data_IF_681420054225
#
_entry.id   IF_681420054225
#
_cell.length_a   1.000
_cell.length_b   1.000
_cell.length_c   1.000
_cell.angle_alpha   90.00
_cell.angle_beta   90.00
_cell.angle_gamma   90.00
#
_symmetry.space_group_name_H-M   'P 1'
#
loop_
_entity.id
_entity.type
_entity.pdbx_description
1 polymer ?
#
# COMPACT_ATOMS: atom_id res chain seq x y z
N UNK A 1 -30.64 33.07 43.05
CA UNK A 1 -31.34 32.64 42.77
C UNK A 1 -31.59 31.00 42.58
N UNK A 2 -32.93 30.71 42.96
CA UNK A 2 -33.39 28.90 43.04
C UNK A 2 -33.52 28.41 41.96
N UNK A 3 -32.89 27.14 41.59
CA UNK A 3 -33.92 25.38 41.29
C UNK A 3 -33.07 24.83 41.55
N UNK A 4 -33.12 24.07 42.97
CA UNK A 4 -33.88 22.20 43.27
C UNK A 4 -33.77 21.22 42.53
N UNK A 5 -33.16 20.88 43.08
CA UNK A 5 -33.54 19.25 43.59
C UNK A 5 -34.75 18.61 42.82
N UNK A 6 -34.58 17.63 41.79
CA UNK A 6 -35.53 16.03 41.99
C UNK A 6 -34.69 14.53 42.13
N UNK A 7 -34.30 13.74 43.74
CA UNK A 7 -34.29 12.53 43.22
C UNK A 7 -35.60 11.82 43.31
N UNK A 8 -35.13 10.88 42.62
CA UNK A 8 -36.13 9.53 42.40
C UNK A 8 -35.62 8.45 42.85
N UNK A 9 -35.76 7.61 44.59
CA UNK A 9 -35.01 6.47 44.67
C UNK A 9 -36.49 5.50 44.52
N UNK A 10 -36.61 4.36 44.05
CA UNK A 10 -37.97 3.69 44.12
C UNK A 10 -36.48 1.87 43.74
N UNK A 11 -37.06 1.62 45.18
CA UNK A 11 -36.48 0.31 45.40
C UNK A 11 -37.90 -0.45 45.27
N UNK A 12 -37.58 -1.83 44.70
CA UNK A 12 -38.37 -2.89 45.31
C UNK A 12 -38.07 -4.35 44.46
N UNK A 13 -38.17 -4.73 45.36
CA UNK A 13 -37.44 -6.17 45.36
C UNK A 13 -38.82 -7.43 44.59
N UNK A 14 -37.97 -8.45 43.87
CA UNK A 14 -38.01 -9.97 44.13
C UNK A 14 -39.12 -10.37 42.98
N UNK A 15 -38.62 -11.45 42.58
CA UNK A 15 -39.04 -12.60 41.34
C UNK A 15 -38.25 -12.92 40.35
N UNK A 16 -37.78 -14.48 40.49
CA UNK A 16 -36.04 -15.19 39.49
C UNK A 16 -37.12 -15.43 38.38
N UNK A 17 -37.24 -14.97 37.19
CA UNK A 17 -37.52 -15.64 35.94
C UNK A 17 -36.23 -15.02 35.22
N UNK A 18 -35.59 -16.80 35.15
CA UNK A 18 -34.46 -16.69 34.24
C UNK A 18 -34.85 -17.08 32.73
N UNK A 19 -33.46 -15.74 32.04
CA UNK A 19 -33.72 -15.48 30.42
C UNK A 19 -33.06 -16.65 30.34
N UNK A 20 -33.36 -17.49 29.46
CA UNK A 20 -32.82 -18.87 28.54
C UNK A 20 -31.60 -17.80 27.94
N UNK A 21 -30.64 -18.39 28.04
CA UNK A 21 -30.14 -18.38 27.04
C UNK A 21 -29.90 -18.54 25.73
N UNK A 22 -30.29 -18.56 24.70
CA UNK A 22 -30.52 -19.25 23.62
C UNK A 22 -29.15 -19.27 22.74
N UNK A 23 -28.24 -20.64 23.27
CA UNK A 23 -27.38 -20.77 22.15
C UNK A 23 -27.53 -21.21 20.99
N UNK A 24 -27.15 -20.31 20.08
CA UNK A 24 -26.98 -20.57 18.63
C UNK A 24 -26.06 -21.58 18.70
N UNK A 25 -25.66 -23.20 18.61
CA UNK A 25 -25.09 -23.27 18.18
C UNK A 25 -24.35 -23.10 16.66
N UNK A 26 -23.28 -22.71 17.11
CA UNK A 26 -22.05 -22.06 16.43
C UNK A 26 -21.50 -23.65 15.45
N UNK A 27 -21.81 -23.94 14.26
CA UNK A 27 -21.07 -25.05 13.76
C UNK A 27 -19.48 -25.43 14.01
N UNK A 28 -19.35 -25.98 14.64
CA UNK A 28 -17.69 -26.82 15.15
C UNK A 28 -17.02 -26.73 13.82
N UNK A 29 -16.34 -25.64 13.27
CA UNK A 29 -15.16 -25.59 12.37
C UNK A 29 -14.33 -27.24 12.32
N UNK A 30 -13.94 -27.68 11.70
CA UNK A 30 -12.82 -28.82 11.90
C UNK A 30 -11.21 -27.88 12.37
N UNK A 31 -10.31 -28.72 13.07
CA UNK A 31 -9.32 -27.84 13.21
C UNK A 31 -8.00 -27.76 12.15
N UNK A 32 -8.80 -26.89 11.78
CA UNK A 32 -8.19 -26.50 10.48
C UNK A 32 -7.11 -25.65 11.06
N UNK A 33 -5.86 -25.77 10.49
CA UNK A 33 -4.72 -24.91 11.01
C UNK A 33 -4.54 -23.90 11.18
N UNK A 34 -4.56 -23.03 12.10
CA UNK A 34 -5.08 -21.18 12.00
C UNK A 34 -3.74 -21.11 11.17
N UNK A 35 -3.89 -19.96 10.30
CA UNK A 35 -2.84 -19.58 9.32
C UNK A 35 -1.81 -18.81 11.20
N UNK A 36 -0.85 -19.22 10.80
CA UNK A 36 -0.18 -18.45 11.96
C UNK A 36 -0.26 -17.09 11.84
N UNK A 37 -0.29 -16.34 10.84
CA UNK A 37 -0.94 -15.03 10.85
C UNK A 37 -1.90 -14.66 10.31
N UNK A 38 -2.82 -13.58 9.80
CA UNK A 38 -4.17 -13.36 9.30
C UNK A 38 -3.08 -11.94 9.06
N UNK A 39 -3.84 -11.82 7.33
CA UNK A 39 -3.95 -10.20 7.10
C UNK A 39 -4.79 -9.17 7.54
N UNK A 40 -4.19 -7.90 8.11
CA UNK A 40 -5.24 -7.09 8.72
C UNK A 40 -5.95 -6.52 7.84
N UNK A 41 -6.13 -6.79 6.58
CA UNK A 41 -7.00 -6.53 5.73
C UNK A 41 -7.07 -7.80 5.04
N UNK A 42 -8.86 -7.99 5.00
CA UNK A 42 -8.69 -9.22 3.78
C UNK A 42 -9.31 -8.60 2.20
N UNK A 43 -8.32 -8.91 1.48
CA UNK A 43 -8.40 -8.68 -0.20
C UNK A 43 -9.32 -9.60 -0.52
N UNK A 44 -10.59 -8.97 -1.75
CA UNK A 44 -11.35 -10.53 -2.76
C UNK A 44 -10.58 -11.35 -3.22
N UNK A 45 -8.96 -10.94 -3.54
CA UNK A 45 -8.13 -12.14 -4.42
C UNK A 45 -7.11 -12.56 -2.62
N UNK A 46 -7.18 -14.04 -2.69
CA UNK A 46 -6.34 -14.17 -1.44
C UNK A 46 -4.92 -14.52 -2.34
N UNK A 47 -3.68 -13.61 -1.66
CA UNK A 47 -2.63 -13.92 -1.80
C UNK A 47 -1.64 -15.43 -1.73
N UNK A 48 -1.10 -16.00 -2.82
CA UNK A 48 -0.57 -17.09 -2.53
C UNK A 48 0.37 -17.17 -1.55
N UNK A 49 1.03 -16.11 -0.82
CA UNK A 49 1.88 -16.02 0.29
C UNK A 49 1.56 -14.99 0.79
N UNK A 50 1.80 -14.74 2.32
CA UNK A 50 1.75 -13.39 3.27
C UNK A 50 2.70 -12.97 3.51
N UNK A 51 2.83 -11.64 3.41
CA UNK A 51 4.10 -10.97 4.57
C UNK A 51 4.06 -10.95 5.83
N UNK A 52 4.76 -11.58 6.42
CA UNK A 52 4.63 -11.61 7.84
C UNK A 52 5.40 -10.27 8.37
N UNK A 53 4.37 -9.98 9.40
CA UNK A 53 4.43 -8.69 10.56
C UNK A 53 5.86 -8.58 10.56
N UNK A 54 6.20 -6.94 10.72
CA UNK A 54 7.49 -6.74 10.96
C UNK A 54 7.76 -7.31 12.81
N UNK A 55 9.44 -7.46 12.43
CA UNK A 55 9.96 -8.70 14.00
C UNK A 55 9.57 -9.41 14.02
N UNK A 56 8.21 -10.34 13.12
CA UNK A 56 8.29 -11.92 13.03
C UNK A 56 9.73 -12.37 13.11
N UNK A 57 10.81 -12.06 12.15
CA UNK A 57 11.58 -12.52 12.21
C UNK A 57 12.76 -11.66 13.00
N UNK A 58 13.37 -12.77 13.69
CA UNK A 58 15.34 -11.69 14.42
C UNK A 58 16.09 -12.11 13.75
N UNK A 59 16.70 -11.23 13.30
CA UNK A 59 18.16 -11.65 13.18
C UNK A 59 19.25 -12.50 14.31
N UNK A 60 20.13 -13.44 13.93
CA UNK A 60 20.76 -14.02 15.02
C UNK A 60 21.81 -14.26 13.87
N UNK A 61 23.34 -14.38 14.52
CA UNK A 61 24.42 -14.74 13.97
C UNK A 61 25.15 -13.14 14.14
N UNK A 62 25.71 -13.26 12.27
CA UNK A 62 26.28 -12.11 11.58
C UNK A 62 24.98 -11.45 11.12
N UNK A 63 23.80 -11.36 10.57
CA UNK A 63 22.66 -10.82 10.78
C UNK A 63 22.61 -9.88 11.80
N UNK A 64 22.87 -10.22 13.28
CA UNK A 64 22.07 -9.24 13.77
C UNK A 64 23.49 -8.69 14.71
N UNK A 65 24.40 -8.73 14.22
CA UNK A 65 26.11 -8.64 14.50
C UNK A 65 25.63 -7.19 13.50
N UNK A 66 25.67 -7.93 12.03
CA UNK A 66 25.53 -6.38 11.14
C UNK A 66 24.30 -5.75 11.69
N UNK A 67 22.87 -5.78 12.09
CA UNK A 67 22.24 -5.07 12.81
C UNK A 67 22.21 -4.43 13.22
N UNK A 68 23.32 -4.98 14.56
CA UNK A 68 23.87 -4.21 15.97
C UNK A 68 24.88 -2.81 15.16
N UNK A 69 25.63 -3.50 14.35
CA UNK A 69 26.36 -2.48 13.66
C UNK A 69 25.55 -0.93 13.13
N UNK A 70 24.49 -1.32 12.40
CA UNK A 70 23.42 -0.42 11.46
C UNK A 70 22.99 0.32 12.65
N UNK A 71 22.46 -0.44 13.70
CA UNK A 71 21.90 0.68 14.86
C UNK A 71 22.76 1.69 15.41
N UNK A 72 23.98 1.08 16.18
CA UNK A 72 25.27 1.95 16.80
C UNK A 72 25.90 2.58 16.03
N UNK A 73 25.58 2.48 14.44
CA UNK A 73 26.15 3.64 13.37
C UNK A 73 25.34 4.39 12.87
N UNK A 74 25.15 4.91 11.51
CA UNK A 74 24.35 5.96 10.84
C UNK A 74 22.81 6.01 10.97
N UNK A 75 22.10 4.78 11.00
CA UNK A 75 20.91 4.98 11.34
C UNK A 75 20.24 5.17 12.61
N UNK A 76 20.33 4.75 13.54
CA UNK A 76 20.17 5.77 14.87
C UNK A 76 20.38 7.17 15.14
N UNK A 77 21.76 7.87 14.35
CA UNK A 77 22.41 8.79 14.91
C UNK A 77 22.63 9.46 13.90
N UNK A 78 21.29 9.59 13.20
CA UNK A 78 21.14 10.27 11.63
C UNK A 78 21.14 11.78 12.29
N UNK A 79 19.96 11.97 13.58
CA UNK A 79 19.73 13.39 13.94
C UNK A 79 21.38 14.32 14.49
N UNK A 80 21.97 13.17 14.79
CA UNK A 80 24.07 14.38 14.95
C UNK A 80 24.40 14.57 13.98
N UNK A 81 24.02 13.90 12.83
CA UNK A 81 25.17 13.46 11.96
C UNK A 81 24.73 14.18 10.49
N UNK A 82 23.23 14.48 10.50
CA UNK A 82 23.06 14.97 9.04
C UNK A 82 21.57 15.88 9.61
N UNK A 83 21.76 17.37 9.07
CA UNK A 83 20.83 18.04 8.80
C UNK A 83 19.75 18.03 8.89
N UNK A 84 19.46 17.51 7.33
CA UNK A 84 18.41 16.83 6.68
C UNK A 84 17.52 16.03 7.41
N UNK A 85 18.00 15.12 7.99
CA UNK A 85 17.75 13.93 8.71
C UNK A 85 17.10 14.26 9.91
N UNK A 86 17.57 15.11 10.69
CA UNK A 86 17.37 15.72 11.94
C UNK A 86 15.96 16.19 11.87
N UNK A 87 16.22 17.14 11.25
CA UNK A 87 14.89 18.24 10.23
C UNK A 87 13.65 16.60 9.58
N UNK A 88 14.34 15.80 8.69
CA UNK A 88 13.12 14.83 8.35
C UNK A 88 11.84 14.57 9.25
N UNK A 89 10.66 14.37 8.45
CA UNK A 89 9.88 14.37 9.30
C UNK A 89 9.43 14.95 11.22
N UNK A 90 9.96 15.94 11.40
CA UNK A 90 9.62 16.56 12.19
C UNK A 90 8.86 17.84 11.96
N UNK A 91 7.60 18.35 12.97
CA UNK A 91 7.48 19.94 13.06
C UNK A 91 7.91 20.78 12.21
N UNK A 92 9.43 20.98 12.58
CA UNK A 92 9.90 22.27 11.84
C UNK A 92 10.40 21.93 10.79
N UNK A 93 10.17 20.98 10.10
CA UNK A 93 10.53 20.36 8.25
C UNK A 93 9.33 20.92 7.94
N UNK A 94 8.65 22.03 7.49
CA UNK A 94 7.95 22.98 6.60
C UNK A 94 8.09 23.62 5.59
N UNK A 95 9.11 22.85 4.65
CA UNK A 95 9.53 23.79 3.01
C UNK A 95 8.20 24.72 2.76
N UNK A 96 8.47 25.49 2.27
CA UNK A 96 7.63 26.89 1.73
C UNK A 96 8.26 27.34 0.69
N UNK A 97 7.72 28.02 -0.54
CA UNK A 97 8.24 28.45 -1.97
C UNK A 97 9.31 27.93 -2.34
N UNK A 98 10.21 28.56 -2.88
CA UNK A 98 11.49 27.84 -3.80
C UNK A 98 12.20 26.56 -2.58
N UNK A 99 12.27 26.32 -1.21
CA UNK A 99 12.36 25.57 -0.77
C UNK A 99 11.29 23.93 -1.07
N UNK A 100 10.51 24.36 -1.56
CA UNK A 100 9.56 23.20 -2.00
C UNK A 100 10.83 22.46 -2.60
N UNK A 101 11.87 23.12 -3.47
CA UNK A 101 12.20 22.08 -4.96
C UNK A 101 13.66 21.36 -4.28
N UNK A 102 13.48 20.20 -4.65
CA UNK A 102 13.99 19.31 -4.25
C UNK A 102 15.42 19.47 -3.36
N UNK A 103 16.38 20.45 -4.78
CA UNK A 103 17.91 20.42 -4.49
C UNK A 103 17.33 21.96 -3.28
N UNK A 104 16.72 22.62 -2.92
CA UNK A 104 16.75 23.72 -1.86
C UNK A 104 16.49 23.00 -0.45
N UNK A 105 15.73 22.73 -0.83
CA UNK A 105 15.03 22.20 1.14
C UNK A 105 13.96 21.05 1.62
N UNK A 106 13.11 20.54 0.22
CA UNK A 106 12.65 19.34 0.13
C UNK A 106 13.00 18.22 0.12
N UNK A 107 14.80 18.03 0.25
CA UNK A 107 15.47 16.52 0.03
C UNK A 107 14.90 16.00 1.56
N UNK A 108 15.13 16.86 2.80
CA UNK A 108 14.36 15.91 3.94
C UNK A 108 13.04 15.32 3.99
N UNK A 109 12.15 15.27 3.23
CA UNK A 109 11.13 14.80 3.20
C UNK A 109 11.03 13.35 2.62
N UNK A 110 11.88 13.57 1.33
CA UNK A 110 12.20 12.49 0.34
C UNK A 110 13.12 11.63 1.02
N UNK A 111 14.36 11.90 1.10
CA UNK A 111 15.89 11.61 2.23
C UNK A 111 15.26 10.94 3.74
N UNK A 112 14.60 11.41 3.96
CA UNK A 112 13.60 11.26 5.77
C UNK A 112 12.85 9.64 5.24
N UNK A 113 11.78 9.93 4.37
CA UNK A 113 11.52 8.61 4.05
C UNK A 113 12.19 7.65 4.02
N UNK A 114 13.54 7.23 3.40
CA UNK A 114 14.26 6.29 2.97
C UNK A 114 14.83 5.43 3.92
N UNK A 115 15.44 6.65 5.16
CA UNK A 115 16.09 6.53 6.09
C UNK A 115 15.04 6.29 7.01
N UNK A 116 13.67 6.66 7.45
CA UNK A 116 12.58 5.90 8.60
C UNK A 116 12.16 4.97 8.05
N UNK A 117 11.86 4.15 6.51
CA UNK A 117 11.49 3.06 6.16
C UNK A 117 12.68 1.78 7.23
N UNK A 118 13.69 2.66 6.61
CA UNK A 118 15.10 1.20 7.33
C UNK A 118 14.92 1.20 9.12
N UNK A 119 14.72 2.51 9.60
CA UNK A 119 14.79 2.72 11.19
C UNK A 119 13.47 1.94 11.33
N UNK A 120 12.37 1.81 11.45
CA UNK A 120 11.45 1.41 11.39
C UNK A 120 11.67 -0.14 11.80
N UNK A 121 12.66 -0.71 10.47
CA UNK A 121 12.50 -2.40 10.18
C UNK A 121 13.20 -2.85 10.96
N UNK A 122 14.48 -1.84 11.18
CA UNK A 122 15.47 -1.88 11.93
C UNK A 122 15.40 -2.32 13.71
N UNK A 123 14.11 -1.07 14.04
CA UNK A 123 13.62 -1.11 15.65
C UNK A 123 12.83 -2.70 15.81
N UNK A 124 12.07 -3.01 14.82
CA UNK A 124 11.23 -4.08 15.25
C UNK A 124 11.83 -5.42 15.34
N UNK A 125 13.30 -5.58 14.00
CA UNK A 125 13.77 -7.01 13.68
C UNK A 125 14.69 -7.08 15.45
N UNK A 126 15.42 -5.87 15.71
CA UNK A 126 15.84 -5.73 16.51
C UNK A 126 15.03 -6.08 18.42
N UNK A 127 14.13 -5.58 18.21
CA UNK A 127 12.84 -5.14 19.21
C UNK A 127 13.87 -3.87 20.06
N UNK A 128 14.07 -2.95 19.61
CA UNK A 128 14.74 -1.96 20.09
C UNK A 128 13.68 -0.54 20.33
N UNK A 129 13.55 -0.52 22.11
CA UNK A 129 12.58 0.49 22.76
C UNK A 129 12.86 2.02 21.45
N UNK A 130 14.18 2.29 21.62
CA UNK A 130 14.47 3.64 21.67
C UNK A 130 14.66 3.66 19.98
N UNK A 131 14.92 2.64 18.97
CA UNK A 131 14.84 2.82 17.80
C UNK A 131 13.62 3.22 17.52
N UNK A 132 12.45 2.17 18.19
CA UNK A 132 10.98 2.62 17.74
C UNK A 132 10.35 3.63 18.44
N UNK A 133 10.93 4.32 19.72
CA UNK A 133 10.25 5.73 20.28
C UNK A 133 11.04 6.98 18.95
N UNK A 134 12.08 6.84 18.57
CA UNK A 134 12.46 7.52 17.23
C UNK A 134 11.36 7.54 16.32
N UNK A 135 11.22 6.48 15.72
CA UNK A 135 9.99 6.19 14.65
C UNK A 135 8.56 6.86 15.22
N UNK A 136 8.51 6.64 16.42
CA UNK A 136 6.99 7.12 16.91
C UNK A 136 7.24 8.31 16.66
N UNK A 137 8.29 9.14 17.34
CA UNK A 137 8.29 10.31 17.25
C UNK A 137 7.98 11.01 15.82
N UNK A 138 9.03 10.35 14.86
CA UNK A 138 8.65 11.11 13.47
C UNK A 138 7.38 10.43 12.75
N UNK A 139 6.61 9.73 12.72
CA UNK A 139 5.35 9.37 12.82
C UNK A 139 4.28 10.20 12.98
N UNK A 140 4.26 10.61 14.48
CA UNK A 140 3.05 11.18 15.48
C UNK A 140 3.32 12.75 14.38
N UNK A 141 4.61 12.84 14.52
CA UNK A 141 4.79 14.45 13.76
C UNK A 141 3.74 14.32 12.53
N UNK A 142 4.00 13.91 11.52
CA UNK A 142 3.22 13.57 10.45
C UNK A 142 1.54 13.50 10.88
N UNK A 143 1.13 12.60 11.82
CA UNK A 143 -0.27 12.16 11.97
C UNK A 143 -1.14 13.12 12.43
N UNK A 144 -0.40 13.25 13.54
CA UNK A 144 -1.20 14.61 14.70
C UNK A 144 -1.11 15.95 14.14
N UNK A 145 -0.46 16.23 12.92
CA UNK A 145 -0.39 17.43 12.54
C UNK A 145 -1.34 17.87 11.36
N UNK A 146 -1.63 16.41 10.56
CA UNK A 146 -2.95 16.24 9.27
C UNK A 146 -4.09 16.77 9.36
N UNK A 147 -4.34 17.49 8.61
CA UNK A 147 -5.73 17.79 8.41
C UNK A 147 -6.20 18.04 7.07
N UNK A 148 -7.47 18.16 6.61
CA UNK A 148 -8.50 18.44 5.80
C UNK A 148 -8.02 18.91 4.48
N UNK A 149 -6.75 20.50 5.05
CA UNK A 149 -6.48 21.11 3.68
C UNK A 149 -5.29 20.81 3.21
N UNK A 150 -4.67 19.98 4.41
CA UNK A 150 -2.91 19.87 4.03
C UNK A 150 -2.78 19.11 2.43
N UNK A 151 -1.96 19.06 1.79
CA UNK A 151 -1.36 18.51 0.46
C UNK A 151 -0.76 17.00 0.75
N UNK A 152 -1.17 16.41 0.57
CA UNK A 152 -0.97 14.64 1.02
C UNK A 152 -0.58 14.46 2.30
N UNK A 153 0.98 14.17 2.92
CA UNK A 153 1.19 14.41 4.26
C UNK A 153 2.23 15.69 4.38
N UNK A 154 1.90 16.38 3.61
CA UNK A 154 2.55 18.09 3.73
C UNK A 154 1.50 18.75 4.82
N UNK A 155 1.24 18.85 5.21
CA UNK A 155 -0.04 19.35 6.43
C UNK A 155 0.17 20.98 6.53
N UNK A 156 1.34 21.36 6.85
CA UNK A 156 1.34 22.66 6.86
C UNK A 156 1.36 23.57 5.40
N UNK A 157 1.17 22.57 4.21
CA UNK A 157 0.64 23.26 2.51
C UNK A 157 -0.93 23.32 2.74
N UNK A 158 -1.40 24.94 2.12
CA UNK A 158 -2.56 24.62 2.18
C UNK A 158 -3.42 24.26 0.09
N UNK A 159 -4.05 22.93 0.42
CA UNK A 159 -4.81 22.65 -1.04
C UNK A 159 -5.59 23.69 -1.72
N UNK A 160 -6.48 24.61 -0.95
CA UNK A 160 -7.24 26.19 -1.36
C UNK A 160 -6.33 27.31 -1.80
N UNK A 161 -5.46 26.99 -1.19
CA UNK A 161 -4.57 28.48 -1.11
C UNK A 161 -3.80 28.67 -2.92
N UNK A 162 -3.94 29.68 -3.33
CA UNK A 162 -3.55 29.74 -4.79
C UNK A 162 -1.98 29.79 -4.58
N UNK A 163 -1.49 30.80 -4.09
CA UNK A 163 0.03 30.83 -3.73
C UNK A 163 1.10 29.97 -3.50
N UNK A 164 0.36 28.80 -2.49
CA UNK A 164 0.94 27.36 -2.53
C UNK A 164 0.44 26.85 -3.45
N UNK A 165 0.16 26.59 -4.39
CA UNK A 165 0.05 26.00 -6.04
C UNK A 165 0.92 26.81 -7.11
N UNK A 166 1.00 27.90 -6.69
CA UNK A 166 2.14 28.57 -7.67
C UNK A 166 3.84 28.36 -6.95
N UNK A 167 3.94 28.63 -5.69
CA UNK A 167 4.85 28.06 -5.27
C UNK A 167 5.44 26.70 -6.10
N UNK A 168 4.58 25.38 -5.78
CA UNK A 168 4.67 23.74 -5.96
C UNK A 168 5.02 24.01 -7.39
N UNK A 169 4.14 24.87 -8.65
CA UNK A 169 4.56 25.00 -9.91
C UNK A 169 5.68 24.91 -10.37
N UNK A 170 6.12 26.58 -9.73
CA UNK A 170 7.73 27.16 -9.95
C UNK A 170 8.87 26.14 -10.00
N UNK A 171 8.62 25.43 -8.15
CA UNK A 171 9.46 24.68 -7.66
C UNK A 171 9.97 23.53 -8.32
N UNK A 172 8.77 22.66 -9.08
CA UNK A 172 8.90 21.24 -8.97
C UNK A 172 7.95 20.74 -10.39
N UNK A 173 7.05 21.99 -11.39
CA UNK A 173 6.65 22.04 -12.34
C UNK A 173 5.15 21.06 -11.54
N UNK A 174 4.81 21.39 -10.43
CA UNK A 174 3.43 21.44 -9.69
C UNK A 174 3.44 19.71 -9.56
N UNK A 175 2.18 19.56 -8.82
CA UNK A 175 1.80 17.88 -9.06
C UNK A 175 1.01 17.72 -9.97
N UNK A 176 1.24 16.79 -10.76
CA UNK A 176 0.78 16.83 -12.08
C UNK A 176 -0.90 16.07 -11.89
N UNK A 177 -1.97 17.21 -11.87
CA UNK A 177 -3.52 17.56 -11.88
C UNK A 177 -4.59 16.61 -10.96
N UNK A 178 -4.80 18.37 -10.66
CA UNK A 178 -5.58 17.90 -9.29
C UNK A 178 -7.35 18.36 -9.55
N UNK A 179 -7.46 18.97 -10.87
CA UNK A 179 -8.68 19.74 -10.98
C UNK A 179 -9.98 19.31 -11.47
N UNK A 180 -9.58 17.95 -12.22
CA UNK A 180 -10.69 16.87 -13.10
C UNK A 180 -9.98 15.62 -13.60
N UNK A 181 -9.02 15.20 -11.84
CA UNK A 181 -8.82 13.93 -11.45
C UNK A 181 -10.12 13.12 -11.55
N UNK A 182 -9.75 11.89 -12.32
CA UNK A 182 -11.55 11.01 -12.42
C UNK A 182 -12.27 11.40 -13.15
N UNK A 183 -12.34 12.57 -13.82
CA UNK A 183 -13.10 13.15 -15.23
C UNK A 183 -13.26 11.72 -15.94
N UNK A 184 -14.38 11.18 -16.65
CA UNK A 184 -13.90 10.42 -18.13
C UNK A 184 -14.18 11.58 -19.14
N UNK A 185 -13.39 11.53 -19.84
CA UNK A 185 -13.69 12.35 -21.31
C UNK A 185 -14.77 11.96 -21.75
N UNK A 186 -15.78 12.83 -22.46
CA UNK A 186 -16.96 12.91 -23.04
C UNK A 186 -17.13 11.70 -24.14
N UNK A 187 -16.29 11.80 -24.85
CA UNK A 187 -16.49 10.20 -25.97
C UNK A 187 -15.78 9.46 -25.47
N UNK A 188 -15.30 8.42 -23.82
CA UNK A 188 -14.61 8.04 -23.58
C UNK A 188 -16.06 6.68 -23.31
N UNK A 189 -15.73 6.01 -23.99
CA UNK A 189 -16.63 4.60 -23.51
C UNK A 189 -15.82 3.40 -22.71
N UNK A 190 -16.11 3.49 -21.60
CA UNK A 190 -16.02 2.59 -20.29
C UNK A 190 -16.71 1.60 -20.02
N UNK A 191 -17.71 1.72 -20.29
CA UNK A 191 -18.84 0.57 -19.42
C UNK A 191 -18.60 -0.96 -20.21
N UNK A 192 -18.15 -1.56 -20.19
CA UNK A 192 -17.31 -2.73 -20.61
C UNK A 192 -17.08 -3.82 -19.69
N UNK A 193 -17.63 -4.89 -20.18
CA UNK A 193 -17.01 -6.37 -19.37
C UNK A 193 -15.95 -7.07 -20.31
N UNK A 194 -14.77 -7.86 -19.98
CA UNK A 194 -13.55 -8.03 -20.85
C UNK A 194 -14.43 -9.47 -20.88
N UNK A 195 -13.91 -9.96 -22.16
CA UNK A 195 -13.55 -11.41 -22.84
C UNK A 195 -13.23 -12.15 -22.33
N UNK A 196 -13.23 -12.55 -21.21
CA UNK A 196 -12.33 -13.44 -20.47
C UNK A 196 -11.40 -15.04 -21.20
N UNK A 197 -12.36 -15.04 -21.72
CA UNK A 197 -12.37 -16.46 -22.25
C UNK A 197 -11.43 -16.39 -23.97
N UNK A 198 -11.76 -15.40 -24.36
CA UNK A 198 -11.27 -15.05 -25.75
C UNK A 198 -10.58 -13.57 -25.46
N UNK A 199 -9.31 -13.21 -24.73
CA UNK A 199 -9.47 -11.69 -24.36
C UNK A 199 -8.52 -11.15 -25.75
N UNK A 200 -7.81 -11.66 -26.42
CA UNK A 200 -7.24 -11.56 -27.53
C UNK A 200 -6.27 -10.19 -27.22
N UNK A 201 -5.96 -10.32 -26.14
CA UNK A 201 -5.07 -9.12 -25.17
C UNK A 201 -3.60 -8.72 -26.23
N UNK A 202 -3.61 -7.46 -26.43
CA UNK A 202 -2.29 -7.40 -27.70
C UNK A 202 -1.80 -5.69 -26.39
N UNK A 203 0.01 -5.56 -26.74
CA UNK A 203 0.09 -4.52 -26.03
C UNK A 203 0.85 -3.91 -26.85
N UNK A 204 0.10 -2.54 -27.29
CA UNK A 204 1.23 -1.61 -28.47
C UNK A 204 1.72 -0.73 -27.66
N UNK A 205 3.15 -0.25 -28.49
CA UNK A 205 3.59 0.64 -27.84
C UNK A 205 4.13 1.60 -29.13
N UNK A 206 4.57 2.97 -28.77
CA UNK A 206 4.48 4.23 -29.43
C UNK A 206 5.65 5.28 -28.44
N UNK A 207 6.47 5.78 -29.62
CA UNK A 207 7.19 6.92 -28.72
C UNK A 207 6.62 7.84 -27.82
N UNK A 208 7.21 8.01 -26.82
CA UNK A 208 6.77 9.18 -25.32
C UNK A 208 7.11 10.97 -25.92
N UNK A 209 5.78 11.20 -25.99
CA UNK A 209 5.50 12.62 -26.31
C UNK A 209 6.38 13.62 -25.47
N UNK A 210 7.32 14.70 -26.22
CA UNK A 210 8.03 15.33 -25.43
C UNK A 210 7.43 16.06 -24.35
N UNK A 211 6.19 16.36 -24.10
CA UNK A 211 5.67 16.69 -22.92
C UNK A 211 4.83 16.02 -22.16
N UNK A 212 4.01 15.78 -21.22
CA UNK A 212 3.59 14.59 -20.88
C UNK A 212 2.20 15.45 -20.25
N UNK A 213 0.94 14.89 -20.73
CA UNK A 213 -0.03 16.23 -20.39
C UNK A 213 -1.62 15.65 -20.52
N UNK A 214 -1.16 13.79 -19.95
CA UNK A 214 -2.11 12.84 -20.00
C UNK A 214 -3.11 12.81 -21.50
N UNK A 215 -1.83 11.93 -22.43
CA UNK A 215 -2.69 12.53 -23.81
C UNK A 215 -3.63 10.73 -23.59
N UNK A 216 -5.00 11.12 -24.89
CA UNK A 216 -5.49 9.77 -25.41
C UNK A 216 -4.63 8.77 -25.89
N UNK A 217 -3.78 9.66 -26.53
CA UNK A 217 -3.31 8.43 -27.50
C UNK A 217 -1.67 8.12 -26.64
N UNK A 218 -1.76 7.19 -25.67
CA UNK A 218 -0.54 6.90 -24.58
C UNK A 218 0.56 6.21 -25.25
N UNK A 219 1.82 5.99 -25.01
CA UNK A 219 2.73 5.50 -25.70
C UNK A 219 2.44 3.88 -25.51
N UNK A 220 1.25 3.54 -24.61
CA UNK A 220 1.28 2.34 -24.28
C UNK A 220 0.15 2.22 -23.82
N UNK A 221 -0.26 1.05 -24.96
CA UNK A 221 -2.13 0.44 -24.81
C UNK A 221 -2.47 -1.11 -25.18
N UNK A 222 -3.18 -1.29 -24.46
CA UNK A 222 -3.65 -2.65 -24.41
C UNK A 222 -4.88 -3.13 -25.15
N UNK A 223 -5.01 -2.95 -26.43
CA UNK A 223 -6.25 -3.88 -27.29
C UNK A 223 -6.57 -4.81 -26.82
N UNK A 224 -8.15 -5.26 -26.28
CA UNK A 224 -8.61 -6.37 -25.69
C UNK A 224 -10.10 -6.64 -26.31
N UNK A 225 -10.62 -7.85 -26.58
CA UNK A 225 -11.84 -7.89 -26.60
C UNK A 225 -12.99 -7.93 -25.55
N UNK A 226 -14.10 -7.13 -25.62
CA UNK A 226 -14.79 -6.85 -24.55
C UNK A 226 -16.49 -6.83 -25.13
N UNK A 227 -17.19 -6.32 -24.47
CA UNK A 227 -18.76 -6.57 -24.52
C UNK A 227 -19.05 -5.03 -23.44
N UNK A 228 -20.06 -4.45 -24.50
CA UNK A 228 -20.42 -3.29 -23.99
C UNK A 228 -21.42 -3.74 -22.88
N UNK A 229 -21.77 -3.48 -22.14
CA UNK A 229 -22.49 -3.30 -20.79
C UNK A 229 -23.27 -2.48 -20.30
N UNK A 230 -24.37 -2.24 -19.63
CA UNK A 230 -25.04 -1.44 -18.84
C UNK A 230 -24.84 -1.14 -17.14
N UNK A 231 -23.49 -1.20 -17.00
CA UNK A 231 -22.82 -0.77 -15.70
C UNK A 231 -22.78 0.26 -15.28
N UNK A 232 -23.12 0.40 -13.73
CA UNK A 232 -23.28 2.05 -13.29
C UNK A 232 -22.90 1.94 -11.94
N UNK A 233 -21.93 2.11 -11.52
CA UNK A 233 -20.88 1.87 -10.54
C UNK A 233 -20.97 3.24 -9.80
N UNK A 234 -21.17 3.23 -8.52
CA UNK A 234 -20.74 4.56 -8.07
C UNK A 234 -19.31 5.35 -7.91
N UNK A 235 -19.30 5.95 -8.95
CA UNK A 235 -17.23 6.81 -9.46
C UNK A 235 -17.07 7.32 -7.55
N UNK A 236 -17.48 7.37 -6.53
CA UNK A 236 -16.82 7.33 -5.43
C UNK A 236 -16.65 6.34 -4.73
N UNK A 237 -17.47 5.35 -4.79
CA UNK A 237 -17.12 3.79 -4.42
C UNK A 237 -17.35 3.08 -5.33
N UNK A 238 -16.53 2.43 -6.25
CA UNK A 238 -16.81 1.46 -7.57
C UNK A 238 -16.69 0.33 -6.82
N UNK A 239 -17.57 -0.44 -7.11
CA UNK A 239 -17.79 -2.14 -7.12
C UNK A 239 -18.48 -2.70 -8.35
N UNK A 240 -17.46 -3.96 -8.54
CA UNK A 240 -17.66 -5.28 -9.68
C UNK A 240 -18.91 -5.44 -9.32
N UNK A 241 -20.43 -5.46 -10.05
CA UNK A 241 -21.44 -6.45 -10.43
C UNK A 241 -20.85 -8.29 -9.48
N UNK A 242 -22.07 -7.92 -9.04
CA UNK A 242 -22.15 -9.95 -8.40
C UNK A 242 -22.44 -11.11 -9.77
N UNK A 243 -21.24 -11.71 -10.31
CA UNK A 243 -21.07 -12.64 -10.89
C UNK A 243 -20.86 -12.14 -12.35
N UNK A 244 -20.43 -12.62 -13.58
CA UNK A 244 -20.47 -12.59 -14.61
C UNK A 244 -21.56 -11.78 -15.37
N UNK A 245 -20.96 -11.18 -16.82
CA UNK A 245 -22.15 -10.51 -17.68
C UNK A 245 -22.37 -11.90 -18.52
N UNK A 246 -23.67 -11.71 -18.95
CA UNK A 246 -24.16 -12.73 -19.69
C UNK A 246 -23.46 -11.74 -21.19
N UNK A 247 -22.78 -12.83 -22.35
CA UNK A 247 -22.65 -12.41 -23.31
C UNK A 247 -23.39 -12.22 -24.37
N UNK A 248 -24.65 -10.90 -24.01
CA UNK A 248 -25.73 -10.53 -25.35
C UNK A 248 -25.47 -10.27 -26.22
N UNK A 249 -24.37 -9.55 -26.58
CA UNK A 249 -23.71 -8.63 -27.66
C UNK A 249 -22.44 -8.99 -28.36
N UNK A 250 -22.36 -9.07 -29.66
CA UNK A 250 -20.90 -9.41 -30.00
C UNK A 250 -19.84 -8.81 -29.30
N UNK A 251 -18.59 -9.69 -29.26
CA UNK A 251 -17.27 -8.69 -28.74
C UNK A 251 -17.01 -7.32 -29.64
N UNK A 252 -16.76 -6.77 -29.20
CA UNK A 252 -15.89 -5.40 -29.64
C UNK A 252 -14.05 -5.40 -29.37
N UNK A 253 -13.62 -5.14 -30.01
CA UNK A 253 -12.00 -4.87 -30.22
C UNK A 253 -12.23 -3.62 -29.35
N UNK A 254 -11.24 -3.54 -28.47
CA UNK A 254 -10.86 -2.05 -27.24
C UNK A 254 -9.80 -1.81 -27.36
N UNK A 255 -9.68 -0.43 -26.93
CA UNK A 255 -8.19 0.44 -26.33
C UNK A 255 -8.24 0.54 -25.34
N UNK A 256 -7.56 -0.08 -24.30
CA UNK A 256 -7.51 0.08 -22.58
C UNK A 256 -5.74 0.98 -22.80
N UNK A 257 -5.76 2.27 -21.93
CA UNK A 257 -4.99 3.05 -21.72
C UNK A 257 -4.79 2.60 -20.16
N UNK A 258 -3.25 2.31 -19.72
CA UNK A 258 -2.66 2.07 -18.65
C UNK A 258 -2.91 3.19 -17.51
N UNK A 259 -2.94 2.50 -16.54
CA UNK A 259 -2.88 3.40 -15.28
C UNK A 259 -1.80 4.27 -14.88
N UNK A 260 -2.05 5.64 -14.87
CA UNK A 260 -0.71 6.41 -14.93
C UNK A 260 -0.30 7.36 -16.72
N UNK A 261 -1.51 6.89 -17.41
CA UNK A 261 -1.24 7.68 -18.90
C UNK A 261 -2.74 8.68 -18.84
N UNK A 262 -3.93 8.10 -18.21
CA UNK A 262 -4.75 9.09 -18.31
C UNK A 262 -5.54 9.32 -16.93
N UNK A 263 -6.15 10.42 -16.85
CA UNK A 263 -6.39 11.14 -15.58
C UNK A 263 -7.90 10.23 -15.24
N UNK A 264 -8.56 9.78 -15.95
CA UNK A 264 -9.72 8.56 -15.46
C UNK A 264 -9.09 7.27 -15.30
N UNK A 265 -9.33 6.81 -14.13
CA UNK A 265 -8.72 5.60 -13.76
C UNK A 265 -9.70 4.93 -13.56
N UNK A 266 -9.76 3.34 -14.09
CA UNK A 266 -10.11 2.39 -13.90
C UNK A 266 -9.21 1.13 -13.88
N UNK A 267 -9.36 0.77 -12.15
CA UNK A 267 -8.96 -0.31 -12.00
C UNK A 267 -9.32 -1.85 -12.22
N UNK A 268 -10.84 -1.79 -12.24
CA UNK A 268 -11.41 -2.99 -12.43
C UNK A 268 -12.12 -3.22 -13.72
N UNK A 269 -12.33 -4.21 -14.06
CA UNK A 269 -13.83 -4.26 -15.29
C UNK A 269 -14.31 -5.95 -15.03
N UNK A 270 -15.56 -5.22 -15.14
CA UNK A 270 -16.49 -6.96 -15.06
C UNK A 270 -15.87 -7.71 -16.17
N UNK A 271 -16.66 -9.20 -15.55
CA UNK A 271 -16.10 -10.13 -17.06
C UNK A 271 -17.38 -10.74 -17.33
N UNK A 272 -16.94 -11.51 -18.85
CA UNK A 272 -18.19 -12.22 -19.19
C UNK A 272 -18.56 -13.50 -18.94
N UNK A 273 -17.14 -14.16 -18.27
CA UNK A 273 -17.34 -15.40 -17.70
C UNK A 273 -16.10 -15.18 -16.63
N UNK A 274 -16.09 -16.08 -15.90
CA UNK A 274 -14.60 -16.30 -14.64
C UNK A 274 -13.97 -16.38 -15.45
N UNK A 275 -12.69 -15.92 -15.09
CA UNK A 275 -11.80 -16.64 -15.97
C UNK A 275 -10.97 -18.23 -15.84
N UNK A 276 -10.95 -18.64 -16.71
CA UNK A 276 -10.48 -20.22 -16.57
C UNK A 276 -9.60 -19.94 -15.47
N UNK A 277 -9.75 -20.88 -14.51
CA UNK A 277 -8.75 -20.94 -13.54
C UNK A 277 -7.43 -21.63 -14.41
N UNK A 278 -6.53 -20.76 -14.07
CA UNK A 278 -5.12 -21.28 -15.14
C UNK A 278 -4.85 -22.62 -13.72
N UNK A 279 -4.62 -23.66 -14.54
CA UNK A 279 -5.27 -24.66 -14.55
C UNK A 279 -3.52 -24.58 -13.44
N UNK A 280 -3.31 -24.59 -12.34
CA UNK A 280 -2.50 -24.56 -11.42
C UNK A 280 -1.32 -25.87 -11.91
N UNK A 281 -0.40 -25.35 -12.97
CA UNK A 281 1.10 -25.99 -13.25
C UNK A 281 0.99 -26.88 -12.26
N UNK A 282 0.66 -28.13 -12.36
CA UNK A 282 1.05 -29.39 -11.25
C UNK A 282 2.31 -29.62 -11.78
N UNK A 283 3.41 -29.60 -10.87
CA UNK A 283 5.15 -29.46 -10.77
C UNK A 283 5.05 -31.30 -11.43
N UNK A 284 5.75 -31.11 -12.63
CA UNK A 284 5.73 -32.74 -13.15
C UNK A 284 6.68 -33.27 -12.42
N UNK A 285 7.27 -32.85 -11.49
CA UNK A 285 8.67 -33.90 -10.41
C UNK A 285 8.46 -33.80 -8.96
N UNK A 286 7.01 -34.03 -8.44
CA UNK A 286 6.81 -34.36 -7.18
C UNK A 286 5.20 -34.27 -7.05
N UNK A 287 5.22 -36.11 -7.19
CA UNK A 287 3.69 -36.58 -7.13
C UNK A 287 4.23 -37.82 -5.45
N UNK A 288 4.19 -37.08 -4.23
CA UNK A 288 4.41 -37.66 -3.43
C UNK A 288 3.75 -36.98 -2.06
N UNK A 289 3.11 -37.07 -1.43
CA UNK A 289 2.55 -36.58 0.00
C UNK A 289 3.54 -36.74 0.92
N UNK A 290 4.30 -35.40 1.35
CA UNK A 290 5.36 -34.70 2.19
C UNK A 290 4.95 -35.43 3.61
N UNK A 291 5.03 -36.56 4.02
CA UNK A 291 4.99 -37.25 5.42
C UNK A 291 6.59 -36.39 6.11
N UNK A 292 6.27 -35.77 7.81
CA UNK A 292 7.22 -34.98 8.19
C UNK A 292 8.74 -35.75 8.78
N UNK A 293 10.01 -35.49 8.18
CA UNK A 293 11.11 -36.08 8.80
C UNK A 293 11.89 -34.75 8.51
N UNK A 294 12.28 -34.23 9.75
CA UNK A 294 13.12 -33.15 9.55
C UNK A 294 14.57 -33.38 8.81
N UNK A 295 14.93 -31.52 9.02
CA UNK A 295 16.16 -32.15 7.72
C UNK A 295 17.62 -31.75 8.73
N UNK A 296 18.25 -32.49 8.96
CA UNK A 296 19.22 -32.31 9.70
C UNK A 296 20.57 -31.30 8.15
N UNK A 297 21.27 -30.07 9.03
CA UNK A 297 22.28 -29.85 7.83
C UNK A 297 23.78 -30.31 7.91
N UNK A 298 24.17 -30.52 6.81
CA UNK A 298 25.68 -31.29 7.21
C UNK A 298 26.60 -30.23 7.66
N UNK A 299 27.47 -30.21 8.92
CA UNK A 299 28.54 -29.77 8.69
C UNK A 299 29.80 -29.38 7.69
N UNK A 300 30.16 -28.53 7.63
CA UNK A 300 31.28 -28.23 6.15
C UNK A 300 32.58 -28.13 7.11
N UNK A 301 33.14 -28.91 7.63
CA UNK A 301 34.39 -28.73 8.01
C UNK A 301 35.32 -28.02 6.91
N UNK A 302 36.32 -27.03 7.15
CA UNK A 302 37.96 -26.79 6.13
C UNK A 302 37.49 -25.38 5.25
N UNK A 303 38.26 -24.28 5.92
CA UNK A 303 39.30 -23.27 5.52
C UNK A 303 38.72 -22.17 4.51
N UNK A 304 38.78 -20.93 5.34
CA UNK A 304 38.37 -19.65 4.75
C UNK A 304 39.09 -19.62 3.88
N UNK A 305 39.04 -18.60 2.48
CA UNK A 305 39.31 -18.34 1.63
C UNK A 305 39.64 -16.68 2.34
N UNK A 306 40.49 -16.46 2.29
CA UNK A 306 41.51 -14.56 2.47
C UNK A 306 40.42 -13.50 2.08
N UNK A 307 40.19 -12.73 2.71
CA UNK A 307 39.96 -11.25 2.39
C UNK A 307 40.64 -10.67 1.40
N UNK A 308 40.07 -10.06 0.28
CA UNK A 308 40.83 -9.46 -0.78
C UNK A 308 39.69 -7.96 -0.07
N UNK A 309 40.93 -6.96 0.01
CA UNK A 309 41.02 -5.77 0.16
C UNK A 309 40.81 -4.94 -0.79
N UNK A 310 39.77 -4.05 -0.99
CA UNK A 310 39.88 -2.97 -1.99
C UNK A 310 39.88 -1.94 -1.73
N UNK A 311 40.99 -0.82 -1.44
CA UNK A 311 41.57 0.57 -1.06
C UNK A 311 40.55 1.24 -2.31
N UNK A 312 40.26 2.75 -2.11
CA UNK A 312 40.15 3.59 -3.11
C UNK A 312 40.80 4.78 -2.90
N UNK A 313 41.95 4.71 -3.85
CA UNK A 313 42.33 6.12 -4.25
C UNK A 313 42.90 6.15 -5.87
N UNK A 314 42.24 7.39 -5.59
CA UNK A 314 41.76 7.83 -7.08
C UNK A 314 40.70 9.23 -6.44
#
# INVERSE_FOLDING_TARGET
MRLTCTIAVLTALCGPGSPTVATLAGESTPPGTSANYSPHFQTAARPALLALPPGAVEPRGWLRDWALSVKDGYTACMDDVHKEFRLAWTPECTPTGENLAWQKGSWSLEGGAYWFDGLVELGFALKDHDLLEQARRRLHAVGDNMNDSGILFLWWLDRDDPETWKALYAANGGFPDTKDANTPHPAARWKFALDAQNPAAKVVRSARPARWDWPLAAPLEVTVNAIPIDWRPDLKSPTLPQGAFAKDQPSERITLIPYGCTKFRISMFPVTAEPEAVTRVTDPVNRNPVSSGGYRWPRRTGVAPRTLDYALEG
#
